data_IF_989956694812
#
_entry.id   IF_989956694812
#
_cell.length_a   1.000
_cell.length_b   1.000
_cell.length_c   1.000
_cell.angle_alpha   90.00
_cell.angle_beta   90.00
_cell.angle_gamma   90.00
#
_symmetry.space_group_name_H-M   'P 1'
#
loop_
_entity.id
_entity.type
_entity.pdbx_description
1 polymer ?
#
# COMPACT_ATOMS: atom_id res chain seq x y z
N UNK A 1 -5.68 13.92 1.70
CA UNK A 1 -4.49 13.71 1.08
C UNK A 1 -3.91 12.37 2.67
N UNK A 2 -3.88 11.35 1.84
CA UNK A 2 -3.49 10.03 3.16
C UNK A 2 -2.48 10.49 3.90
N UNK A 3 -1.23 11.28 3.02
CA UNK A 3 0.36 11.47 4.17
C UNK A 3 -0.31 12.35 4.81
N UNK A 4 -1.75 13.24 5.46
CA UNK A 4 -1.53 14.37 5.82
C UNK A 4 -2.75 14.43 6.37
N UNK A 5 -3.41 13.28 7.19
CA UNK A 5 -4.70 13.16 7.68
C UNK A 5 -4.39 13.53 9.09
N UNK A 6 -5.71 14.18 9.84
CA UNK A 6 -5.45 14.93 10.82
C UNK A 6 -5.51 13.65 11.96
N UNK A 7 -4.95 13.95 13.29
CA UNK A 7 -5.06 12.84 14.79
C UNK A 7 -6.36 12.33 15.05
N UNK A 8 -6.98 13.19 14.65
CA UNK A 8 -8.96 12.89 14.80
C UNK A 8 -9.23 11.71 14.35
N UNK A 9 -8.80 11.06 13.26
CA UNK A 9 -9.40 9.61 13.00
C UNK A 9 -8.38 9.04 13.23
N UNK A 10 -8.85 8.04 14.07
CA UNK A 10 -8.51 6.89 14.68
C UNK A 10 -10.05 5.69 15.05
N UNK A 11 -9.83 4.80 15.45
CA UNK A 11 -10.81 3.93 15.82
C UNK A 11 -11.43 2.90 14.84
N UNK A 12 -10.23 2.82 13.92
CA UNK A 12 -10.70 1.82 12.43
C UNK A 12 -10.51 0.40 12.96
N UNK A 13 -11.83 -0.46 12.00
CA UNK A 13 -11.05 -1.87 12.30
C UNK A 13 -10.76 -2.45 10.53
N UNK A 14 -10.70 -1.19 10.28
CA UNK A 14 -10.40 -1.54 8.31
C UNK A 14 -9.90 -0.45 8.10
N UNK A 15 -8.53 -0.60 7.34
CA UNK A 15 -8.46 0.87 6.58
C UNK A 15 -7.95 -0.36 4.87
N UNK A 16 -9.07 0.65 4.13
CA UNK A 16 -8.82 0.17 2.20
C UNK A 16 -7.84 0.95 1.93
N UNK A 17 -6.54 0.43 1.39
CA UNK A 17 -5.91 1.33 0.58
C UNK A 17 -5.71 0.91 -1.18
N UNK A 18 -6.68 0.36 -1.79
CA UNK A 18 -6.74 0.62 -3.07
C UNK A 18 -6.20 1.34 -4.47
N UNK A 19 -5.31 1.32 -5.22
CA UNK A 19 -4.37 1.86 -5.73
C UNK A 19 -4.09 3.48 -5.33
N UNK A 20 -3.45 2.95 -4.18
CA UNK A 20 -3.19 4.14 -3.90
C UNK A 20 -1.42 4.52 -3.72
N UNK A 21 -0.95 3.43 -2.99
CA UNK A 21 0.68 4.15 -2.45
C UNK A 21 1.53 3.84 -3.21
N UNK A 22 1.16 3.44 -4.59
CA UNK A 22 2.07 3.87 -5.92
C UNK A 22 1.71 5.50 -6.48
N UNK A 23 1.22 5.83 -5.95
CA UNK A 23 0.50 7.38 -6.27
C UNK A 23 1.00 8.31 -5.31
N UNK A 24 1.31 7.96 -3.96
CA UNK A 24 1.58 8.73 -3.00
C UNK A 24 2.97 9.58 -2.84
N UNK A 25 2.93 11.03 -2.86
CA UNK A 25 4.58 11.85 -2.77
C UNK A 25 5.18 10.93 -1.42
N UNK A 26 4.73 10.42 -0.58
CA UNK A 26 5.49 9.56 0.77
C UNK A 26 4.65 8.48 1.57
N UNK A 27 4.86 7.46 0.62
CA UNK A 27 3.60 6.43 0.84
C UNK A 27 4.85 5.68 2.19
N UNK A 28 6.06 6.01 2.79
CA UNK A 28 7.06 5.25 4.06
C UNK A 28 5.43 6.23 5.04
N UNK A 29 5.67 7.12 4.95
CA UNK A 29 4.85 8.25 6.10
C UNK A 29 3.15 7.39 6.19
N UNK A 30 2.53 7.50 4.99
CA UNK A 30 1.20 6.51 4.91
C UNK A 30 1.26 5.47 5.94
N UNK A 31 2.34 4.10 5.19
CA UNK A 31 2.14 3.09 6.19
C UNK A 31 2.95 3.15 7.47
N UNK A 32 3.62 4.16 7.82
CA UNK A 32 3.89 3.90 9.35
C UNK A 32 2.97 4.61 10.28
N UNK A 33 1.48 5.76 9.58
CA UNK A 33 0.54 5.94 10.28
C UNK A 33 -0.42 5.37 10.42
N UNK A 34 -0.65 4.06 9.84
CA UNK A 34 -1.28 3.34 9.45
C UNK A 34 -2.02 2.98 10.99
N UNK A 35 -0.55 1.96 11.95
CA UNK A 35 -1.08 1.22 12.83
C UNK A 35 -1.73 2.26 13.73
N UNK A 36 -1.64 3.19 14.31
CA UNK A 36 -1.86 4.54 15.06
C UNK A 36 -3.72 4.99 15.07
N UNK A 37 -4.05 4.77 13.93
CA UNK A 37 -5.49 4.67 13.38
C UNK A 37 -6.54 3.42 13.73
N UNK A 38 -5.36 2.06 13.46
CA UNK A 38 -6.54 0.53 13.49
C UNK A 38 -6.20 0.30 14.92
N UNK A 39 -7.87 -0.60 15.38
CA UNK A 39 -7.75 -0.81 16.31
C UNK A 39 -6.89 -2.00 16.87
N UNK A 40 -6.17 -2.47 17.60
CA UNK A 40 -5.70 -3.88 18.23
C UNK A 40 -6.45 -5.05 17.36
N UNK A 41 -6.00 -5.94 16.33
CA UNK A 41 -6.28 -6.38 16.02
C UNK A 41 -6.95 -6.43 14.65
N UNK A 42 -6.83 -5.06 13.93
CA UNK A 42 -7.97 -4.68 12.94
C UNK A 42 -6.82 -4.66 11.79
N UNK A 43 -7.45 -4.84 10.51
CA UNK A 43 -7.08 -5.04 8.92
C UNK A 43 -6.61 -4.10 8.37
N UNK A 44 -5.46 -3.68 7.83
CA UNK A 44 -5.46 -3.21 6.68
C UNK A 44 -5.01 -4.17 5.53
N UNK A 45 -6.11 -3.41 4.48
CA UNK A 45 -5.65 -4.36 3.05
C UNK A 45 -5.05 -3.20 2.30
N UNK A 46 -4.14 -3.51 1.46
CA UNK A 46 -3.29 -3.06 0.34
C UNK A 46 -3.84 -3.84 -0.79
N UNK A 47 -4.17 -3.02 -1.69
CA UNK A 47 -4.22 -3.41 -2.96
C UNK A 47 -3.72 -2.33 -4.26
N UNK A 48 -3.03 -2.70 -5.07
CA UNK A 48 -2.24 -1.85 -5.78
C UNK A 48 -1.55 -2.82 -6.85
N UNK A 49 -1.62 -1.95 -8.19
CA UNK A 49 -0.34 -2.36 -9.19
C UNK A 49 1.07 -2.34 -9.23
N UNK A 50 1.14 -1.46 -7.65
CA UNK A 50 2.42 -0.80 -7.78
C UNK A 50 3.47 -0.30 -9.02
N UNK A 51 2.74 0.01 -9.84
CA UNK A 51 3.02 0.88 -10.67
C UNK A 51 3.83 2.21 -10.41
N UNK A 52 5.28 1.93 -9.79
CA UNK A 52 5.96 3.24 -9.08
C UNK A 52 6.27 4.46 -10.54
N UNK A 53 5.74 5.14 -10.52
CA UNK A 53 6.31 6.64 -10.94
C UNK A 53 6.67 7.63 -10.34
N UNK A 54 7.70 8.20 -10.92
CA UNK A 54 8.24 9.50 -10.43
C UNK A 54 7.44 10.76 -10.37
N UNK A 55 6.18 11.08 -11.49
CA UNK A 55 5.92 11.82 -11.45
C UNK A 55 4.89 11.47 -9.89
N UNK A 56 4.87 10.77 -9.80
CA UNK A 56 3.63 10.31 -7.85
C UNK A 56 4.71 10.36 -6.76
N UNK A 57 5.53 9.39 -6.78
CA UNK A 57 6.43 9.10 -5.80
C UNK A 57 8.18 8.98 -6.06
N UNK A 58 8.85 9.79 -5.47
CA UNK A 58 10.32 10.44 -5.48
C UNK A 58 11.04 8.63 -5.76
N UNK A 59 11.91 9.01 -6.60
CA UNK A 59 12.80 7.13 -6.62
C UNK A 59 13.14 6.68 -5.04
N UNK A 60 13.57 7.91 -4.47
CA UNK A 60 14.10 7.19 -3.19
C UNK A 60 12.73 6.60 -2.51
N UNK A 61 11.56 7.25 -2.68
CA UNK A 61 10.82 6.67 -2.00
C UNK A 61 9.95 5.51 -2.28
N UNK A 62 10.21 4.97 -2.98
CA UNK A 62 9.49 3.60 -3.22
C UNK A 62 9.76 2.49 -2.35
N UNK A 63 8.78 1.27 -2.12
CA UNK A 63 8.87 0.51 -1.16
C UNK A 63 8.94 -0.69 -1.92
N UNK A 64 9.49 -0.96 -3.58
CA UNK A 64 9.98 -1.88 -3.94
C UNK A 64 10.13 -1.69 -5.68
N UNK A 65 10.28 -2.56 -6.70
CA UNK A 65 10.38 -2.45 -8.04
C UNK A 65 11.61 -1.90 -7.86
N UNK A 66 12.69 -1.94 -7.36
CA UNK A 66 14.06 -1.66 -7.82
C UNK A 66 15.45 -3.12 -7.30
N UNK A 67 16.54 -2.89 -7.41
CA UNK A 67 17.81 -3.58 -7.20
C UNK A 67 18.07 -3.43 -5.80
N UNK A 68 18.12 -4.68 -5.22
CA UNK A 68 19.02 -4.24 -3.93
C UNK A 68 19.72 -5.28 -3.63
N UNK A 69 21.42 -4.91 -3.63
CA UNK A 69 22.22 -5.76 -3.95
C UNK A 69 22.24 -6.83 -4.48
N UNK A 70 22.20 -6.42 -5.86
CA UNK A 70 21.85 -7.29 -7.60
C UNK A 70 20.86 -7.51 -7.12
N UNK A 71 19.85 -8.35 -6.69
CA UNK A 71 18.70 -9.18 -6.22
C UNK A 71 17.39 -7.70 -6.89
N UNK A 72 16.17 -8.57 -7.17
CA UNK A 72 14.99 -8.16 -7.09
C UNK A 72 14.67 -7.67 -5.63
N UNK A 73 14.05 -6.67 -5.79
CA UNK A 73 13.67 -6.02 -4.62
C UNK A 73 12.39 -6.19 -5.03
N UNK A 74 11.15 -6.21 -4.50
CA UNK A 74 9.75 -6.11 -5.12
C UNK A 74 9.05 -5.24 -4.00
N UNK A 75 8.03 -4.87 -4.02
CA UNK A 75 6.93 -4.10 -3.19
C UNK A 75 6.35 -4.97 -2.11
N UNK A 76 6.60 -6.43 -2.07
CA UNK A 76 5.83 -6.90 -1.13
C UNK A 76 7.32 -7.25 -0.21
N UNK A 77 8.79 -7.54 -0.77
CA UNK A 77 9.34 -7.26 0.17
C UNK A 77 9.28 -6.19 1.04
N UNK A 78 9.51 -5.03 0.43
CA UNK A 78 9.16 -3.65 0.80
C UNK A 78 8.14 -3.36 2.24
N UNK A 79 6.79 -4.00 2.11
CA UNK A 79 5.70 -3.93 2.91
C UNK A 79 5.90 -4.78 3.94
N UNK A 80 6.99 -5.73 4.07
CA UNK A 80 7.25 -6.75 4.80
C UNK A 80 8.39 -6.36 5.75
N UNK A 81 8.93 -5.50 5.26
CA UNK A 81 10.13 -4.68 5.69
C UNK A 81 9.33 -3.87 6.76
N UNK A 82 8.34 -3.01 6.27
CA UNK A 82 8.08 -1.70 6.79
C UNK A 82 7.07 -1.71 7.22
N UNK A 83 5.62 -3.10 7.75
CA UNK A 83 5.23 -3.54 8.60
C UNK A 83 5.80 -4.55 9.67
N UNK A 84 6.56 -4.98 9.70
CA UNK A 84 6.60 -6.18 10.10
C UNK A 84 7.03 -5.98 11.68
N UNK A 85 6.64 -4.92 12.37
CA UNK A 85 7.08 -3.81 13.73
C UNK A 85 5.41 -4.08 14.01
N UNK A 86 4.52 -4.12 13.33
CA UNK A 86 3.16 -3.50 13.70
C UNK A 86 2.25 -4.31 13.21
N UNK A 87 2.64 -5.46 12.39
CA UNK A 87 1.54 -5.98 11.78
C UNK A 87 1.92 -7.45 11.41
N UNK A 88 1.29 -8.51 11.48
CA UNK A 88 1.60 -10.03 10.68
C UNK A 88 0.38 -10.31 8.56
N UNK A 89 1.31 -10.12 8.04
CA UNK A 89 0.62 -10.39 7.26
C UNK A 89 0.00 -11.96 7.23
N UNK A 90 -1.82 -11.87 7.08
CA UNK A 90 -2.67 -12.64 7.30
C UNK A 90 -3.19 -13.84 5.92
N UNK A 91 -3.10 -12.93 4.59
CA UNK A 91 -3.60 -12.95 3.21
C UNK A 91 -3.09 -12.70 2.28
N UNK A 92 -2.61 -13.18 1.18
CA UNK A 92 -1.99 -13.04 -0.16
C UNK A 92 -0.40 -12.77 0.34
N UNK A 93 0.32 -12.70 -1.63
CA UNK A 93 -0.20 -11.70 -2.36
C UNK A 93 -1.66 -12.53 -3.59
N UNK A 94 -2.71 -11.98 -3.96
CA UNK A 94 -3.54 -11.95 -4.69
C UNK A 94 -3.44 -11.59 -6.08
N UNK A 95 -3.59 -11.89 -6.96
CA UNK A 95 -3.87 -10.60 -8.46
C UNK A 95 -5.36 -10.62 -8.16
N UNK A 96 -5.40 -9.57 -8.23
CA UNK A 96 -7.07 -8.62 -8.17
C UNK A 96 -7.16 -7.91 -9.76
N UNK A 97 -8.05 -8.16 -10.60
CA UNK A 97 -7.99 -7.58 -11.63
C UNK A 97 -9.30 -6.38 -11.33
N UNK A 98 -9.02 -5.03 -11.69
CA UNK A 98 -9.85 -3.66 -11.52
C UNK A 98 -9.68 -2.87 -13.06
N UNK A 99 -11.20 -2.19 -13.20
CA UNK A 99 -10.99 -1.40 -14.47
C UNK A 99 -10.71 0.02 -13.79
N UNK A 100 -10.03 1.07 -14.29
CA UNK A 100 -10.27 2.21 -14.08
C UNK A 100 -10.78 3.04 -15.51
N UNK A 101 -12.53 3.29 -15.04
CA UNK A 101 -12.72 4.40 -16.39
C UNK A 101 -12.17 6.19 -16.61
N UNK A 102 -11.49 6.33 -17.98
CA UNK A 102 -10.63 7.32 -17.83
C UNK A 102 -11.49 8.07 -18.48
N UNK A 103 -12.31 7.76 -19.71
CA UNK A 103 -13.52 8.49 -20.62
C UNK A 103 -14.44 7.54 -20.97
N UNK A 104 -15.72 7.84 -21.62
CA UNK A 104 -16.52 7.29 -22.04
C UNK A 104 -15.93 6.30 -22.76
N UNK A 105 -15.12 6.05 -23.57
CA UNK A 105 -14.66 5.05 -24.58
C UNK A 105 -13.43 4.76 -24.29
N UNK A 106 -12.38 5.22 -22.89
CA UNK A 106 -11.20 4.60 -22.68
C UNK A 106 -11.26 4.21 -21.30
N UNK A 107 -10.72 3.31 -21.53
CA UNK A 107 -10.54 2.41 -20.11
C UNK A 107 -9.39 1.64 -20.13
N UNK A 108 -8.80 1.64 -18.72
CA UNK A 108 -7.71 0.76 -18.90
C UNK A 108 -7.81 -0.46 -17.40
N UNK A 109 -7.48 -1.63 -17.94
CA UNK A 109 -7.42 -2.94 -17.25
C UNK A 109 -6.19 -2.95 -16.86
N UNK A 110 -5.97 -3.50 -15.45
CA UNK A 110 -5.00 -3.47 -14.48
C UNK A 110 -5.42 -4.59 -13.53
N UNK A 111 -4.07 -5.20 -12.71
CA UNK A 111 -3.90 -6.26 -11.95
C UNK A 111 -3.38 -5.66 -10.77
N UNK A 112 -4.29 -5.62 -9.20
CA UNK A 112 -3.41 -5.18 -8.34
C UNK A 112 -2.82 -6.24 -7.81
N UNK A 113 -1.93 -6.26 -7.50
CA UNK A 113 -1.32 -7.15 -5.77
C UNK A 113 -2.30 -7.04 -4.24
N UNK A 114 -3.11 -8.06 -4.10
CA UNK A 114 -3.74 -7.58 -2.83
C UNK A 114 -3.23 -8.35 -1.76
N UNK A 115 -2.86 -7.90 -0.13
CA UNK A 115 -2.67 -8.77 0.37
C UNK A 115 -3.35 -7.83 1.85
N UNK A 116 -3.80 -8.54 2.98
CA UNK A 116 -4.58 -8.44 4.37
C UNK A 116 -3.19 -8.57 4.76
N UNK A 117 -3.39 -7.46 5.92
CA UNK A 117 -2.42 -6.95 7.38
C UNK A 117 -3.16 -6.98 8.40
N UNK A 118 -3.05 -8.16 9.57
CA UNK A 118 -3.80 -7.77 10.76
C UNK A 118 -2.78 -6.99 11.54
N UNK A 119 -2.98 -6.18 12.64
CA UNK A 119 -2.48 -4.69 13.35
C UNK A 119 -2.50 -6.24 14.80
N UNK A 120 -1.29 -6.20 15.02
CA UNK A 120 -0.62 -6.73 15.94
C UNK A 120 -1.77 -5.99 17.67
N UNK A 121 -1.92 -6.73 18.57
CA UNK A 121 -2.59 -6.41 19.86
C UNK A 121 -1.43 -5.83 20.79
#
# INVERSE_FOLDING_TARGET
DACNLKEVFTGFDLILAANLIDRLYSPRRFLADVPRRLNPGGLLLLASPYTWLEEHTKREEWIGGFKKDGESFTTLDGLKELLAADFELVQGPQAVPFVIRETRRKHQHTLSELTIWRKRT
#
